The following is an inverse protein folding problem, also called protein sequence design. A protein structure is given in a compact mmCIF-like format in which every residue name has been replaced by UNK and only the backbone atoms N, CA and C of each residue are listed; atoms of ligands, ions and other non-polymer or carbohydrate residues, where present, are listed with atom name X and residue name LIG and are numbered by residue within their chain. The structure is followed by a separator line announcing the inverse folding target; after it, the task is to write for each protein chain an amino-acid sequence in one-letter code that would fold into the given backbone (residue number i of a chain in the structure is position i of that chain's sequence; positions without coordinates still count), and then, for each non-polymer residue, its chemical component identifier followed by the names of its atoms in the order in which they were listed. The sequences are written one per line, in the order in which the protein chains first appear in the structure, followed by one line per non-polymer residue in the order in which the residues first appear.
data_IF_976354800484
#
_entry.id   IF_976354800484
#
_cell.length_a   1.000
_cell.length_b   1.000
_cell.length_c   1.000
_cell.angle_alpha   90.00
_cell.angle_beta   90.00
_cell.angle_gamma   90.00
#
_symmetry.space_group_name_H-M   'P 1'
#
loop_
_entity.id
_entity.type
_entity.pdbx_description
1 polymer ?
#
# COMPACT_ATOMS: atom_id res chain seq x y z
N UNK A 1 8.43 -16.68 -11.12
CA UNK A 1 9.13 -15.30 -10.53
C UNK A 1 8.05 -14.61 -10.06
N UNK A 2 7.65 -14.98 -8.53
CA UNK A 2 7.03 -13.54 -8.07
C UNK A 2 7.51 -12.27 -8.08
N UNK A 3 7.18 -11.30 -8.96
CA UNK A 3 6.90 -9.64 -8.93
C UNK A 3 6.54 -9.15 -8.05
N UNK A 4 7.08 -9.11 -6.56
CA UNK A 4 6.63 -8.70 -5.73
C UNK A 4 6.95 -7.21 -5.47
N UNK A 5 7.73 -6.09 -6.53
CA UNK A 5 8.15 -5.31 -7.11
C UNK A 5 6.92 -4.61 -7.71
N UNK A 6 5.44 -4.81 -7.55
CA UNK A 6 4.30 -4.11 -8.49
C UNK A 6 3.60 -4.01 -7.62
N UNK A 7 3.20 -2.73 -7.81
CA UNK A 7 1.41 -1.88 -7.42
C UNK A 7 0.20 -3.27 -7.14
N UNK A 8 0.42 -4.31 -8.44
CA UNK A 8 -0.63 -5.66 -8.38
C UNK A 8 -0.32 -6.02 -7.57
N UNK A 9 0.17 -5.83 -6.21
CA UNK A 9 0.33 -6.38 -4.52
C UNK A 9 -0.56 -6.22 -3.89
N UNK A 10 -1.06 -4.74 -4.23
CA UNK A 10 -2.16 -4.02 -3.59
C UNK A 10 -3.23 -3.43 -4.39
N UNK A 11 -2.97 -3.24 -5.38
CA UNK A 11 -4.08 -2.56 -6.57
C UNK A 11 -4.36 -3.96 -7.49
N UNK A 12 -4.17 -5.18 -7.74
CA UNK A 12 -4.86 -6.35 -7.69
C UNK A 12 -6.03 -6.55 -6.92
N UNK A 13 -7.59 -7.03 -6.85
CA UNK A 13 -8.22 -7.28 -6.04
C UNK A 13 -7.44 -8.64 -5.17
N UNK A 14 -7.62 -9.78 -6.05
CA UNK A 14 -7.29 -11.13 -6.24
C UNK A 14 -5.87 -11.63 -5.09
N UNK A 15 -5.07 -10.33 -4.87
CA UNK A 15 -3.70 -10.17 -4.62
C UNK A 15 -4.29 -9.52 -3.36
N UNK A 16 -4.85 -8.03 -3.10
CA UNK A 16 -5.29 -8.05 -1.79
C UNK A 16 -6.31 -8.77 -0.92
N UNK A 17 -7.27 -9.53 -1.64
CA UNK A 17 -7.83 -10.30 -0.58
C UNK A 17 -6.60 -11.48 0.30
N UNK A 18 -5.85 -11.98 -0.45
CA UNK A 18 -4.97 -13.51 0.15
C UNK A 18 -4.42 -12.58 1.05
N UNK A 19 -3.87 -10.85 0.74
CA UNK A 19 -2.80 -10.58 2.20
C UNK A 19 -4.05 -10.02 3.33
N UNK A 20 -5.61 -9.77 2.76
CA UNK A 20 -6.12 -9.58 4.20
C UNK A 20 -5.75 -10.07 5.21
N UNK A 21 -6.34 -11.43 5.06
CA UNK A 21 -5.19 -12.26 5.97
C UNK A 21 -4.17 -11.97 7.07
N UNK A 22 -3.37 -11.38 6.73
CA UNK A 22 -2.41 -10.78 7.50
C UNK A 22 -2.00 -9.63 7.61
N UNK A 23 -2.95 -8.46 7.18
CA UNK A 23 -3.14 -7.50 7.23
C UNK A 23 -2.90 -6.29 6.24
N UNK A 24 -3.36 -5.61 6.18
CA UNK A 24 -3.57 -3.89 5.17
C UNK A 24 -3.70 -2.91 5.19
N UNK A 25 -3.06 -1.86 5.58
CA UNK A 25 -3.26 -0.80 5.45
C UNK A 25 -2.62 0.19 4.58
N UNK A 26 -3.58 1.56 4.32
CA UNK A 26 -3.37 2.51 3.12
C UNK A 26 -3.30 3.65 3.81
N UNK A 27 -2.39 4.65 3.04
CA UNK A 27 -2.32 6.18 4.13
C UNK A 27 -3.96 6.62 3.77
N UNK A 28 -3.79 8.01 4.84
CA UNK A 28 -5.29 8.67 4.64
C UNK A 28 -4.47 9.84 3.97
N UNK A 29 -4.19 9.27 2.72
CA UNK A 29 -3.42 10.71 2.10
C UNK A 29 -4.32 10.74 1.03
N UNK A 30 -5.69 11.01 0.55
CA UNK A 30 -6.36 10.52 -1.01
C UNK A 30 -5.75 10.99 -2.08
N UNK A 31 -4.75 12.27 -1.93
CA UNK A 31 -4.00 12.78 -3.10
C UNK A 31 -3.39 11.85 -3.88
N UNK A 32 -2.43 11.48 -2.15
CA UNK A 32 -1.45 10.33 -3.03
C UNK A 32 -2.10 8.99 -3.19
N UNK A 33 -2.93 8.34 -2.79
CA UNK A 33 -3.52 7.29 -3.29
C UNK A 33 -4.37 7.15 -4.79
N UNK A 34 -4.87 8.29 -4.81
CA UNK A 34 -5.71 8.84 -6.47
C UNK A 34 -4.42 8.62 -7.43
N UNK A 35 -4.00 9.34 -7.12
CA UNK A 35 -2.43 9.72 -8.11
C UNK A 35 -1.36 8.20 -8.24
N UNK A 36 -1.44 7.55 -6.87
CA UNK A 36 -1.19 6.02 -7.38
C UNK A 36 -2.13 5.27 -7.87
N UNK A 37 -3.11 4.75 -8.00
CA UNK A 37 -4.43 4.60 -8.51
C UNK A 37 -4.49 5.37 -10.11
N UNK A 38 -4.78 6.04 -10.13
CA UNK A 38 -4.35 6.49 -11.47
C UNK A 38 -3.61 6.72 -12.26
N UNK A 39 -2.06 6.66 -11.50
CA UNK A 39 -1.03 6.28 -12.24
C UNK A 39 -0.87 4.52 -13.02
N UNK A 40 -1.75 3.80 -11.77
CA UNK A 40 -1.63 2.31 -12.02
C UNK A 40 -2.55 1.57 -13.09
N UNK A 41 -3.58 2.62 -13.48
CA UNK A 41 -4.50 2.41 -14.55
C UNK A 41 -3.84 2.79 -16.07
N UNK A 42 -3.02 3.62 -15.78
CA UNK A 42 -2.15 4.15 -16.91
C UNK A 42 -3.13 5.39 -17.46
N UNK A 43 -3.60 6.47 -16.19
CA UNK A 43 -4.17 7.93 -16.00
C UNK A 43 -3.19 8.34 -16.48
N UNK A 44 -3.04 9.22 -16.18
CA UNK A 44 -2.22 10.55 -15.74
C UNK A 44 -2.17 10.93 -13.76
N UNK A 45 -1.50 10.88 -13.15
CA UNK A 45 -1.32 10.75 -11.69
C UNK A 45 -2.02 12.24 -11.64
N UNK A 46 -1.82 13.40 -12.17
CA UNK A 46 -2.14 14.78 -11.81
C UNK A 46 -3.54 14.87 -12.93
N UNK A 47 -4.25 14.04 -13.05
CA UNK A 47 -5.63 14.06 -13.85
C UNK A 47 -6.29 15.34 -13.63
N UNK A 48 -6.68 16.13 -14.58
CA UNK A 48 -7.90 16.94 -14.18
C UNK A 48 -8.74 16.90 -15.12
N UNK A 49 -9.03 15.71 -15.37
CA UNK A 49 -10.74 14.89 -15.64
C UNK A 49 -11.07 14.69 -14.29
N UNK A 50 -12.41 14.94 -13.98
CA UNK A 50 -13.46 14.31 -12.69
C UNK A 50 -13.75 13.09 -13.25
N UNK A 51 -14.27 12.80 -14.46
CA UNK A 51 -14.60 11.33 -14.81
C UNK A 51 -13.35 10.50 -14.41
N UNK A 52 -11.61 10.30 -14.16
CA UNK A 52 -11.21 9.07 -14.08
C UNK A 52 -10.87 9.71 -12.83
N UNK A 53 -11.41 10.25 -11.82
CA UNK A 53 -11.75 10.58 -10.20
C UNK A 53 -12.91 9.31 -9.92
N UNK A 54 -14.02 9.99 -10.51
CA UNK A 54 -15.19 9.27 -10.23
C UNK A 54 -16.00 8.03 -10.56
N UNK A 55 -15.12 7.77 -11.35
CA UNK A 55 -15.39 6.30 -12.36
C UNK A 55 -14.18 5.13 -12.19
N UNK A 56 -12.74 4.94 -12.76
CA UNK A 56 -12.27 4.14 -12.41
C UNK A 56 -11.47 4.15 -11.50
N UNK A 57 -11.46 5.50 -10.82
CA UNK A 57 -10.19 4.93 -9.60
C UNK A 57 -10.86 4.71 -8.63
N UNK A 58 -12.51 5.33 -8.34
CA UNK A 58 -12.97 5.02 -7.37
C UNK A 58 -13.61 3.46 -7.46
N UNK A 59 -14.13 3.57 -8.88
CA UNK A 59 -14.74 1.64 -8.76
C UNK A 59 -13.40 0.56 -8.12
N UNK A 60 -12.03 0.91 -8.43
CA UNK A 60 -10.96 -0.11 -8.15
C UNK A 60 -10.77 -0.07 -6.85
N UNK A 61 -10.77 1.37 -6.15
CA UNK A 61 -11.49 1.71 -4.63
C UNK A 61 -11.86 0.98 -3.76
N UNK A 62 -13.22 1.19 -4.37
CA UNK A 62 -14.18 0.46 -3.88
C UNK A 62 -14.21 -1.16 -4.02
N UNK A 63 -13.37 -1.71 -4.98
CA UNK A 63 -13.44 -3.07 -4.69
C UNK A 63 -12.27 -3.62 -3.81
N UNK A 64 -11.10 -2.62 -3.83
CA UNK A 64 -10.08 -2.82 -2.91
C UNK A 64 -11.19 -2.88 -1.25
N UNK A 65 -11.32 -1.84 -1.08
CA UNK A 65 -11.58 -1.52 0.56
C UNK A 65 -12.48 -2.72 1.33
N UNK A 66 -12.66 -3.71 0.97
CA UNK A 66 -13.31 -4.56 1.83
C UNK A 66 -12.08 -5.63 2.52
N UNK A 67 -10.77 -5.19 2.06
CA UNK A 67 -9.69 -6.02 1.75
C UNK A 67 -8.70 -4.94 2.70
N UNK A 68 -8.63 -4.43 3.34
CA UNK A 68 -8.21 -2.78 4.12
C UNK A 68 -8.06 -2.60 5.28
N UNK A 69 -7.60 -2.97 5.95
CA UNK A 69 -8.26 -3.22 7.29
C UNK A 69 -8.10 -1.63 7.84
N UNK A 70 -7.65 -0.93 8.26
CA UNK A 70 -7.25 0.45 8.00
C UNK A 70 -7.12 1.57 7.30
N UNK A 71 -7.09 2.79 7.16
CA UNK A 71 -6.89 3.67 6.62
C UNK A 71 -5.65 4.43 7.68
N UNK A 72 -4.72 5.15 7.59
CA UNK A 72 -4.13 5.92 8.73
C UNK A 72 -2.66 6.26 8.07
N UNK A 73 -1.91 7.28 8.27
CA UNK A 73 -0.73 7.41 7.61
C UNK A 73 0.24 7.50 8.84
N UNK A 74 0.62 6.78 9.90
CA UNK A 74 1.44 6.52 10.59
C UNK A 74 1.42 5.80 11.74
N UNK A 75 0.20 5.14 11.75
CA UNK A 75 0.09 3.77 12.64
C UNK A 75 0.65 2.73 12.08
N UNK A 76 0.70 2.63 10.75
CA UNK A 76 1.62 1.70 9.97
C UNK A 76 2.94 1.20 10.23
N UNK A 77 3.47 2.19 10.64
CA UNK A 77 4.94 2.25 11.07
C UNK A 77 5.26 1.13 12.75
N UNK A 78 4.19 1.40 13.17
CA UNK A 78 4.51 0.28 14.46
C UNK A 78 3.13 -0.85 14.21
N UNK A 79 2.39 -1.11 13.78
CA UNK A 79 1.65 -2.36 13.19
C UNK A 79 2.53 -2.95 12.12
N UNK A 80 4.06 -2.30 11.43
CA UNK A 80 4.58 -3.25 11.02
C UNK A 80 5.57 -3.82 11.35
N UNK A 81 6.35 -2.93 12.91
CA UNK A 81 7.40 -3.39 13.29
C UNK A 81 6.60 -4.79 14.67
N UNK A 82 5.75 -4.10 14.89
CA UNK A 82 5.03 -5.50 16.00
C UNK A 82 4.46 -6.95 14.45
N UNK A 83 4.40 -7.04 13.54
CA UNK A 83 3.66 -7.97 13.32
C UNK A 83 1.98 -8.26 12.99
N UNK A 84 2.02 -7.19 13.22
CA UNK A 84 0.23 -7.12 13.38
C UNK A 84 -0.16 -6.71 12.14
N UNK A 85 0.18 -5.89 11.07
CA UNK A 85 0.38 -5.99 8.77
C UNK A 85 1.32 -6.22 8.75
N UNK A 86 0.78 -6.98 7.43
CA UNK A 86 2.07 -7.45 6.81
C UNK A 86 2.04 -6.33 5.75
N UNK A 87 1.31 -5.60 5.46
CA UNK A 87 1.64 -4.72 4.13
C UNK A 87 1.17 -3.61 4.13
N UNK A 88 1.56 -2.58 3.96
CA UNK A 88 1.32 -1.38 3.84
C UNK A 88 1.83 -0.47 2.78
N UNK A 89 0.52 0.87 2.33
CA UNK A 89 1.25 2.00 1.36
C UNK A 89 1.37 2.89 2.22
N UNK A 90 2.71 3.46 2.07
CA UNK A 90 3.76 4.00 2.78
C UNK A 90 4.80 4.81 2.31
N UNK A 91 5.14 5.86 3.38
CA UNK A 91 6.03 6.61 3.26
C UNK A 91 7.75 6.49 3.35
N UNK A 92 8.64 6.30 1.85
CA UNK A 92 9.87 5.72 2.12
C UNK A 92 10.90 5.53 3.60
N UNK A 93 10.75 7.02 4.44
CA UNK A 93 11.57 7.39 5.33
C UNK A 93 11.00 6.22 6.47
N UNK A 94 9.57 6.22 6.83
CA UNK A 94 8.96 5.83 7.64
C UNK A 94 8.53 4.20 7.35
N UNK A 95 8.91 3.50 6.62
CA UNK A 95 8.99 1.85 6.08
C UNK A 95 10.33 1.65 6.40
N UNK A 96 11.57 2.44 6.24
CA UNK A 96 12.59 2.27 7.16
C UNK A 96 12.86 2.24 8.49
N UNK A 97 11.65 3.24 9.62
CA UNK A 97 11.58 3.43 10.23
C UNK A 97 11.32 1.77 10.99
N UNK A 98 10.35 1.64 10.56
CA UNK A 98 9.39 0.16 10.49
C UNK A 98 10.64 -0.91 10.83
N UNK A 99 11.21 -1.02 9.63
CA UNK A 99 11.96 -2.29 9.21
C UNK A 99 13.19 -2.25 10.35
N UNK A 100 13.57 -1.06 10.58
CA UNK A 100 14.88 -1.00 11.75
C UNK A 100 14.47 -1.66 13.38
N UNK A 101 12.84 -0.86 13.75
CA UNK A 101 12.29 -1.32 14.58
C UNK A 101 11.83 -2.79 15.10
N UNK A 102 11.36 -3.15 13.47
CA UNK A 102 11.18 -4.68 13.53
C UNK A 102 12.32 -5.27 13.75
N UNK A 103 13.79 -5.13 13.03
CA UNK A 103 15.06 -6.18 13.86
C UNK A 103 14.91 -6.03 15.27
N UNK A 104 15.52 -4.96 15.67
CA UNK A 104 15.32 -4.70 17.02
C UNK A 104 14.43 -4.85 18.23
N UNK A 105 12.74 -5.27 17.38
CA UNK A 105 12.56 -6.27 18.30
C UNK A 105 12.58 -7.64 18.22
N UNK A 106 13.40 -8.11 17.24
CA UNK A 106 13.84 -9.59 17.18
C UNK A 106 12.38 -10.28 16.69
N UNK A 107 11.80 -9.80 15.57
CA UNK A 107 10.23 -9.99 15.22
C UNK A 107 10.77 -10.50 13.52
N UNK A 108 11.24 -11.75 13.36
CA UNK A 108 11.87 -12.09 12.15
C UNK A 108 10.53 -12.26 10.99
N UNK A 109 9.60 -11.98 10.96
CA UNK A 109 8.64 -12.16 9.90
C UNK A 109 9.31 -10.87 8.58
N UNK A 110 8.76 -11.47 7.35
CA UNK A 110 9.39 -10.88 6.27
C UNK A 110 7.62 -9.95 5.68
N UNK A 111 8.06 -8.83 5.29
CA UNK A 111 7.32 -7.83 5.62
C UNK A 111 7.28 -6.78 4.07
N UNK A 112 6.13 -6.66 3.25
CA UNK A 112 6.23 -6.26 1.86
C UNK A 112 5.78 -4.70 1.99
N UNK A 113 6.80 -3.86 1.41
CA UNK A 113 6.47 -2.50 1.32
C UNK A 113 5.86 -1.64 0.36
N UNK A 114 4.94 -0.92 0.06
CA UNK A 114 5.36 -0.37 -0.85
C UNK A 114 5.26 0.97 -1.25
N UNK A 115 5.94 1.82 -1.77
CA UNK A 115 7.06 3.17 -1.55
C UNK A 115 6.24 4.03 -2.75
N UNK A 116 5.31 5.38 -1.89
CA UNK A 116 4.60 6.30 -2.77
C UNK A 116 5.86 7.26 -4.20
N UNK A 117 6.69 7.07 -3.34
CA UNK A 117 7.61 7.64 -4.25
C UNK A 117 8.38 6.58 -5.45
N UNK A 118 7.98 6.86 -6.45
CA UNK A 118 8.45 6.33 -7.82
C UNK A 118 9.05 4.75 -7.49
N UNK A 119 7.70 4.12 -8.24
CA UNK A 119 7.93 2.99 -8.59
C UNK A 119 8.59 1.42 -8.38
N UNK A 120 8.94 1.63 -6.90
CA UNK A 120 9.93 0.69 -6.43
C UNK A 120 8.44 0.36 -4.82
N UNK A 121 7.78 -1.39 -4.99
CA UNK A 121 7.75 -2.11 -4.17
C UNK A 121 8.62 -3.14 -4.03
N UNK A 122 9.60 -2.46 -2.30
CA UNK A 122 10.49 -3.21 -1.41
C UNK A 122 9.87 -4.32 -0.77
N UNK A 123 10.66 -5.44 -0.70
CA UNK A 123 10.32 -6.37 0.57
C UNK A 123 11.88 -5.98 1.20
N UNK A 124 10.90 -6.27 2.93
CA UNK A 124 12.28 -6.53 3.88
C UNK A 124 12.64 -7.56 3.79
#
# INVERSE_FOLDING_TARGET
MRRWNSWDLVLKPENLEKLKSCGVSFLDAPEEIFATVLNYLGKDPNSSKADDYTGPATDLLLKLRPNIRYFHSSQYINDLANGDICVAIGWAGDVWQAANRAKEAKNGGQRLLLYSEGRRAGVL
#
